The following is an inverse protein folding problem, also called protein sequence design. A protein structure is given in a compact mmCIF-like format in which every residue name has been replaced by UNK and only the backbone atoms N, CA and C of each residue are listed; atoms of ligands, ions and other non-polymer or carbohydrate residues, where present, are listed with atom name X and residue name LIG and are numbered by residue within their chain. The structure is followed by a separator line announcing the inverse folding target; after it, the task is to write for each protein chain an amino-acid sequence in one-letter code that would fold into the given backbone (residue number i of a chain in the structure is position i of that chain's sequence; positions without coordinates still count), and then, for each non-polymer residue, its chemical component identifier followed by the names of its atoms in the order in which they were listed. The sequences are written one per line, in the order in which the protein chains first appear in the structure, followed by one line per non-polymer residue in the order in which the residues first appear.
data_IF_013917777757
#
_entry.id   IF_013917777757
#
_cell.length_a   1.000
_cell.length_b   1.000
_cell.length_c   1.000
_cell.angle_alpha   90.00
_cell.angle_beta   90.00
_cell.angle_gamma   90.00
#
_symmetry.space_group_name_H-M   'P 1'
#
loop_
_entity.id
_entity.type
_entity.pdbx_description
1 polymer ?
#
# COMPACT_ATOMS: atom_id res chain seq x y z
N UNK A 1 40.24 -18.29 -41.48
CA UNK A 1 41.39 -17.38 -41.31
C UNK A 1 40.84 -17.82 -39.26
N UNK A 2 41.34 -18.69 -38.73
CA UNK A 2 42.27 -19.35 -38.14
C UNK A 2 42.71 -18.00 -37.34
N UNK A 3 42.76 -18.28 -36.17
CA UNK A 3 43.12 -18.56 -34.60
C UNK A 3 42.36 -17.45 -33.73
N UNK A 4 42.78 -17.46 -32.29
CA UNK A 4 43.21 -18.91 -31.40
C UNK A 4 42.98 -18.52 -29.78
N UNK A 5 42.52 -19.56 -29.33
CA UNK A 5 42.09 -19.81 -27.82
C UNK A 5 43.18 -19.30 -26.77
N UNK A 6 43.08 -19.20 -25.85
CA UNK A 6 43.89 -18.96 -24.95
C UNK A 6 44.65 -17.82 -24.15
N UNK A 7 44.54 -17.25 -22.92
CA UNK A 7 44.47 -17.19 -21.46
C UNK A 7 43.49 -15.87 -21.13
N UNK A 8 42.43 -16.16 -19.94
CA UNK A 8 43.01 -16.16 -18.89
C UNK A 8 41.68 -16.47 -18.08
N UNK A 9 41.11 -18.02 -17.16
CA UNK A 9 40.34 -17.98 -16.40
C UNK A 9 41.54 -18.38 -15.24
N UNK A 10 41.39 -18.19 -14.28
CA UNK A 10 41.96 -18.81 -12.53
C UNK A 10 41.12 -18.22 -11.37
N UNK A 11 40.38 -19.39 -11.22
CA UNK A 11 39.44 -19.10 -9.93
C UNK A 11 39.27 -20.70 -9.41
N UNK A 12 40.17 -20.57 -8.75
CA UNK A 12 40.59 -21.74 -7.89
C UNK A 12 38.80 -22.67 -7.80
N UNK A 13 39.32 -24.16 -7.80
CA UNK A 13 38.47 -24.75 -7.26
C UNK A 13 38.51 -25.72 -5.99
N UNK A 14 38.00 -25.05 -4.68
CA UNK A 14 37.31 -26.09 -3.89
C UNK A 14 35.95 -25.65 -3.44
N UNK A 15 35.29 -26.07 -3.22
CA UNK A 15 35.00 -27.19 -2.88
C UNK A 15 33.16 -27.69 -3.73
N UNK A 16 32.85 -29.06 -3.35
CA UNK A 16 31.91 -30.00 -4.49
C UNK A 16 31.22 -29.52 -3.69
N UNK A 17 29.97 -29.86 -4.69
CA UNK A 17 28.50 -30.24 -4.75
C UNK A 17 27.89 -30.30 -6.47
N UNK A 18 28.25 -31.61 -6.74
CA UNK A 18 28.39 -32.01 -8.30
C UNK A 18 26.61 -32.37 -8.38
N UNK A 19 26.21 -31.81 -9.56
CA UNK A 19 25.40 -32.11 -10.52
C UNK A 19 25.41 -33.12 -11.66
N UNK A 20 24.72 -34.18 -11.44
CA UNK A 20 24.85 -35.67 -12.28
C UNK A 20 25.51 -34.93 -14.00
N UNK A 21 26.15 -35.71 -14.09
CA UNK A 21 27.22 -35.64 -16.01
C UNK A 21 25.96 -35.73 -16.84
N UNK A 22 24.66 -36.40 -16.36
CA UNK A 22 23.96 -36.59 -17.61
C UNK A 22 22.70 -35.37 -17.60
N UNK A 23 22.97 -34.42 -17.08
CA UNK A 23 21.93 -32.89 -16.60
C UNK A 23 23.06 -32.11 -17.85
N UNK A 24 23.95 -32.60 -17.60
CA UNK A 24 24.83 -31.32 -18.41
C UNK A 24 25.17 -31.45 -19.99
N UNK A 25 24.93 -32.97 -20.12
CA UNK A 25 24.89 -33.39 -21.81
C UNK A 25 23.58 -33.33 -22.05
N UNK A 26 22.15 -33.48 -21.41
CA UNK A 26 21.30 -33.09 -21.65
C UNK A 26 20.59 -31.64 -22.25
N UNK A 27 21.22 -30.66 -21.63
CA UNK A 27 21.33 -29.18 -21.64
C UNK A 27 22.09 -28.54 -22.77
N UNK A 28 23.46 -29.28 -23.00
CA UNK A 28 23.71 -28.81 -24.26
C UNK A 28 23.44 -29.40 -25.48
N UNK A 29 22.69 -30.69 -25.51
CA UNK A 29 21.98 -30.76 -26.40
C UNK A 29 20.78 -30.16 -27.02
N UNK A 30 20.04 -29.60 -25.95
CA UNK A 30 19.21 -28.92 -26.88
C UNK A 30 19.38 -27.24 -26.57
N UNK A 31 20.54 -27.14 -26.22
CA UNK A 31 20.85 -25.29 -27.01
C UNK A 31 21.64 -25.46 -28.67
N UNK A 32 22.08 -27.04 -29.24
CA UNK A 32 22.01 -27.16 -30.71
C UNK A 32 21.03 -27.22 -30.95
N UNK A 33 19.92 -27.91 -30.70
CA UNK A 33 18.74 -28.11 -31.38
C UNK A 33 17.88 -27.14 -31.70
N UNK A 34 17.94 -25.93 -31.17
CA UNK A 34 16.99 -24.47 -31.50
C UNK A 34 15.74 -24.66 -31.15
N UNK A 35 15.80 -25.19 -30.20
CA UNK A 35 13.75 -25.31 -29.02
C UNK A 35 13.83 -23.80 -28.43
N UNK A 36 12.83 -23.15 -28.42
CA UNK A 36 12.61 -22.12 -27.27
C UNK A 36 12.57 -22.40 -25.85
N UNK A 37 13.32 -21.87 -25.72
CA UNK A 37 13.19 -21.75 -23.96
C UNK A 37 12.30 -21.32 -23.20
N UNK A 38 11.76 -22.12 -22.01
CA UNK A 38 10.51 -22.19 -22.05
C UNK A 38 10.61 -21.13 -21.01
N UNK A 39 9.57 -19.90 -21.65
CA UNK A 39 9.28 -18.64 -20.67
C UNK A 39 8.55 -19.08 -19.74
N UNK A 40 9.16 -19.01 -18.45
CA UNK A 40 8.03 -19.50 -17.29
C UNK A 40 7.16 -18.32 -16.72
N UNK A 41 6.11 -18.31 -17.59
CA UNK A 41 5.23 -17.21 -17.25
C UNK A 41 4.02 -18.37 -16.14
N UNK A 42 4.52 -18.80 -14.90
CA UNK A 42 3.04 -19.21 -14.47
C UNK A 42 3.59 -19.55 -12.88
N UNK A 43 2.96 -17.94 -12.88
CA UNK A 43 2.70 -17.88 -11.19
C UNK A 43 1.92 -16.15 -10.73
N UNK A 44 0.51 -15.87 -10.53
CA UNK A 44 -0.38 -16.80 -10.08
C UNK A 44 -1.50 -15.57 -10.88
N UNK A 45 -2.39 -16.35 -11.72
CA UNK A 45 -3.73 -15.58 -11.49
C UNK A 45 -4.49 -16.75 -10.48
N UNK A 46 -5.45 -15.81 -9.75
CA UNK A 46 -6.03 -16.49 -8.49
C UNK A 46 -6.28 -18.18 -8.92
N UNK A 47 -6.18 -19.65 -9.30
CA UNK A 47 -6.62 -20.83 -9.26
C UNK A 47 -7.81 -20.65 -9.06
N UNK A 48 -8.44 -20.70 -10.44
CA UNK A 48 -9.88 -20.62 -10.50
C UNK A 48 -10.83 -22.26 -9.71
N UNK A 49 -10.73 -22.50 -8.45
CA UNK A 49 -11.40 -23.34 -7.81
C UNK A 49 -13.00 -22.79 -7.39
N UNK A 50 -13.00 -21.61 -8.05
CA UNK A 50 -14.71 -21.08 -8.27
C UNK A 50 -14.55 -20.16 -9.26
N UNK A 51 -15.78 -19.92 -9.95
CA UNK A 51 -16.43 -19.67 -10.89
C UNK A 51 -16.13 -17.91 -10.70
N UNK A 52 -15.55 -17.51 -9.43
CA UNK A 52 -16.19 -16.15 -8.98
C UNK A 52 -15.32 -15.70 -7.79
N UNK A 53 -15.06 -14.59 -7.35
CA UNK A 53 -14.58 -14.13 -6.82
C UNK A 53 -15.03 -13.28 -5.55
N UNK A 54 -15.03 -13.12 -4.31
CA UNK A 54 -15.35 -12.35 -2.88
C UNK A 54 -14.75 -11.09 -2.41
N UNK A 55 -15.32 -9.90 -2.85
CA UNK A 55 -14.28 -9.01 -2.30
C UNK A 55 -14.92 -7.98 -1.34
N UNK A 56 -14.39 -7.73 -0.22
CA UNK A 56 -14.92 -6.52 0.19
C UNK A 56 -14.53 -5.08 0.81
N UNK A 57 -15.77 -4.36 0.60
CA UNK A 57 -15.49 -2.95 0.20
C UNK A 57 -16.19 -2.23 1.61
N UNK A 58 -14.98 -1.88 2.22
CA UNK A 58 -15.20 -0.67 3.77
C UNK A 58 -14.97 0.56 2.67
N UNK A 59 -16.28 0.89 3.39
CA UNK A 59 -17.12 2.86 3.03
C UNK A 59 -16.41 3.23 4.08
N UNK A 60 -15.68 4.09 4.15
CA UNK A 60 -15.22 5.01 5.50
C UNK A 60 -15.75 6.18 5.11
N UNK A 61 -15.78 6.48 4.23
CA UNK A 61 -16.21 8.45 3.67
C UNK A 61 -15.58 8.91 2.58
N UNK A 62 -15.33 10.04 2.21
CA UNK A 62 -14.39 11.16 1.34
C UNK A 62 -15.73 11.15 0.01
N UNK A 63 -15.22 12.00 -0.47
CA UNK A 63 -15.68 12.59 -1.86
C UNK A 63 -16.69 11.40 -2.39
N UNK A 64 -16.30 10.46 -2.93
CA UNK A 64 -16.82 9.38 -3.58
C UNK A 64 -18.22 8.52 -3.35
N UNK A 65 -18.31 9.39 -2.19
CA UNK A 65 -20.31 8.66 -1.51
C UNK A 65 -21.07 9.90 -1.00
N UNK A 66 -20.29 11.10 -1.54
CA UNK A 66 -20.95 12.16 -0.92
C UNK A 66 -22.28 12.60 -1.95
N UNK A 67 -23.51 12.98 -1.97
CA UNK A 67 -24.95 13.43 -2.69
C UNK A 67 -24.58 15.61 -2.12
N UNK A 68 -25.17 16.09 -3.43
CA UNK A 68 -25.64 17.03 -3.39
C UNK A 68 -26.60 17.10 -2.02
N UNK A 69 -26.94 18.10 -1.26
CA UNK A 69 -28.07 18.90 -0.49
C UNK A 69 -28.61 19.78 -1.11
N UNK A 70 -30.24 20.28 -0.48
CA UNK A 70 -31.10 20.96 -1.10
C UNK A 70 -29.98 22.36 -1.50
N UNK A 71 -29.34 22.55 -0.92
CA UNK A 71 -28.31 24.01 -1.13
C UNK A 71 -27.41 23.70 -2.22
N UNK A 72 -27.30 22.46 -2.97
CA UNK A 72 -26.56 21.84 -3.68
C UNK A 72 -24.92 21.82 -3.38
N UNK A 73 -24.46 21.61 -2.62
CA UNK A 73 -23.44 21.22 -1.67
C UNK A 73 -23.26 20.05 -1.44
N UNK A 74 -21.93 19.47 -1.27
CA UNK A 74 -21.89 17.76 -1.64
C UNK A 74 -21.47 17.96 0.16
N UNK A 75 -22.55 16.62 0.52
CA UNK A 75 -22.42 16.21 2.22
C UNK A 75 -22.35 14.70 2.09
N UNK A 76 -21.31 14.06 3.00
CA UNK A 76 -21.50 12.66 3.21
C UNK A 76 -23.58 12.37 3.57
N UNK A 77 -23.78 11.08 3.29
CA UNK A 77 -25.67 10.97 3.48
C UNK A 77 -25.19 9.26 3.98
N UNK A 78 -25.40 8.74 4.93
CA UNK A 78 -25.51 7.29 5.72
C UNK A 78 -26.81 6.81 4.30
N UNK A 79 -26.55 5.18 4.32
CA UNK A 79 -27.07 4.29 3.32
C UNK A 79 -27.40 4.58 2.09
N UNK A 80 -26.72 5.59 1.61
CA UNK A 80 -26.86 5.73 0.43
C UNK A 80 -25.92 4.76 -1.24
N UNK A 81 -24.94 4.22 -0.38
CA UNK A 81 -23.92 3.88 -1.16
C UNK A 81 -24.21 2.51 -2.27
N UNK A 82 -24.96 1.33 -1.34
CA UNK A 82 -25.19 0.41 -2.04
C UNK A 82 -26.75 0.86 -2.92
N UNK A 83 -27.82 1.75 -2.50
CA UNK A 83 -28.98 1.47 -3.12
C UNK A 83 -28.67 2.62 -4.71
N UNK A 84 -27.63 3.52 -4.38
CA UNK A 84 -27.15 4.34 -5.61
C UNK A 84 -26.52 3.28 -6.93
N UNK A 85 -25.21 2.31 -6.25
CA UNK A 85 -24.86 1.38 -6.90
C UNK A 85 -25.80 0.51 -7.64
N UNK A 86 -26.35 -0.06 -6.45
CA UNK A 86 -27.90 -0.76 -7.48
C UNK A 86 -28.11 -0.23 -8.62
N UNK A 87 -28.39 1.05 -9.13
CA UNK A 87 -28.64 2.01 -10.10
C UNK A 87 -27.94 1.57 -11.32
N UNK A 88 -26.50 1.41 -10.99
CA UNK A 88 -25.37 1.44 -12.11
C UNK A 88 -25.22 -0.25 -12.58
N UNK A 89 -25.40 0.04 -13.87
CA UNK A 89 -25.96 -1.52 -14.44
C UNK A 89 -23.99 -1.79 -14.57
N UNK A 90 -23.27 -0.63 -14.62
CA UNK A 90 -21.36 -0.98 -14.72
C UNK A 90 -20.74 -1.72 -13.36
N UNK A 91 -21.83 -1.57 -12.48
CA UNK A 91 -21.04 -2.13 -11.32
C UNK A 91 -22.33 -3.00 -10.43
N UNK A 92 -23.62 -3.08 -10.90
CA UNK A 92 -24.09 -3.90 -10.74
C UNK A 92 -25.25 -5.17 -11.72
N UNK A 93 -24.44 -6.18 -11.77
CA UNK A 93 -25.44 -7.04 -12.92
C UNK A 93 -26.52 -7.84 -12.46
N UNK A 94 -27.87 -6.88 -12.31
CA UNK A 94 -29.04 -7.21 -11.71
C UNK A 94 -29.61 -8.98 -11.78
N UNK A 95 -29.00 -8.98 -13.20
CA UNK A 95 -29.84 -10.91 -13.79
C UNK A 95 -28.71 -11.77 -13.09
N UNK A 96 -27.16 -11.47 -13.49
CA UNK A 96 -26.38 -12.13 -12.07
C UNK A 96 -26.40 -12.68 -11.28
N UNK A 97 -26.98 -11.42 -10.46
CA UNK A 97 -27.28 -11.21 -8.82
C UNK A 97 -27.85 -12.44 -8.28
N UNK A 98 -29.12 -12.97 -8.92
CA UNK A 98 -29.73 -13.98 -8.82
C UNK A 98 -29.13 -15.12 -9.29
N UNK A 99 -27.96 -15.51 -9.85
CA UNK A 99 -27.35 -16.87 -9.82
C UNK A 99 -26.18 -16.73 -8.60
N UNK A 100 -26.02 -16.23 -7.87
CA UNK A 100 -25.22 -15.57 -6.88
C UNK A 100 -25.35 -15.66 -5.23
N UNK A 101 -27.05 -15.66 -5.14
CA UNK A 101 -27.87 -15.54 -3.64
C UNK A 101 -27.43 -16.73 -2.87
N UNK A 102 -27.12 -18.15 -3.70
CA UNK A 102 -26.45 -18.92 -2.36
C UNK A 102 -24.93 -18.64 -1.95
N UNK A 103 -24.12 -17.71 -2.39
CA UNK A 103 -22.68 -17.37 -2.66
C UNK A 103 -22.65 -16.48 -1.48
N UNK A 104 -23.88 -14.87 -1.92
CA UNK A 104 -24.33 -14.21 -0.55
C UNK A 104 -25.59 -14.13 0.00
N UNK A 105 -26.05 -14.61 0.47
CA UNK A 105 -27.45 -14.46 1.39
C UNK A 105 -28.02 -13.39 2.20
N UNK A 106 -26.92 -12.48 1.79
CA UNK A 106 -27.22 -10.99 2.87
C UNK A 106 -27.93 -10.18 1.50
N UNK A 107 -29.25 -9.48 1.16
CA UNK A 107 -29.34 -8.95 0.66
C UNK A 107 -29.24 -7.76 -0.15
N UNK A 108 -27.83 -7.65 0.63
CA UNK A 108 -26.83 -6.13 0.12
C UNK A 108 -25.61 -6.87 -1.02
N UNK A 109 -25.67 -7.99 -1.60
CA UNK A 109 -24.96 -8.68 -2.30
C UNK A 109 -24.59 -7.72 -4.12
N UNK A 110 -23.74 -7.28 -4.12
CA UNK A 110 -23.67 -6.36 -5.39
C UNK A 110 -22.87 -7.47 -6.79
N UNK A 111 -23.25 -8.18 -7.89
CA UNK A 111 -22.30 -8.93 -8.60
C UNK A 111 -21.91 -7.43 -9.65
N UNK A 112 -20.48 -7.65 -10.16
CA UNK A 112 -19.65 -6.77 -11.19
C UNK A 112 -20.35 -7.53 -12.38
N UNK A 113 -20.72 -6.27 -13.36
CA UNK A 113 -20.54 -7.60 -14.97
C UNK A 113 -19.53 -8.12 -15.45
N UNK A 114 -19.83 -9.02 -16.16
CA UNK A 114 -18.61 -9.62 -17.02
C UNK A 114 -17.18 -8.44 -16.92
N UNK A 115 -15.94 -8.76 -16.86
CA UNK A 115 -15.08 -7.93 -17.22
C UNK A 115 -14.46 -8.28 -18.20
N UNK A 116 -14.47 -10.02 -18.76
CA UNK A 116 -13.47 -10.72 -19.51
C UNK A 116 -12.51 -11.39 -18.78
N UNK A 117 -12.41 -10.92 -17.31
CA UNK A 117 -11.08 -11.67 -16.23
C UNK A 117 -12.06 -13.07 -15.96
N UNK A 118 -10.74 -13.28 -14.91
CA UNK A 118 -11.10 -14.90 -14.46
C UNK A 118 -12.02 -15.63 -13.79
N UNK A 119 -12.55 -14.38 -12.98
CA UNK A 119 -13.43 -14.46 -12.10
C UNK A 119 -14.31 -13.51 -11.93
N UNK A 120 -15.50 -14.05 -11.81
CA UNK A 120 -16.80 -13.25 -11.48
C UNK A 120 -16.63 -12.45 -10.27
N UNK A 121 -16.72 -11.04 -9.72
CA UNK A 121 -16.52 -10.36 -8.91
C UNK A 121 -18.07 -9.63 -8.24
N UNK A 122 -18.00 -10.59 -6.99
CA UNK A 122 -19.32 -10.00 -6.21
C UNK A 122 -18.67 -9.75 -4.88
N UNK A 123 -19.53 -8.80 -4.63
CA UNK A 123 -18.86 -8.29 -3.27
C UNK A 123 -20.10 -6.92 -2.54
N UNK A 124 -19.59 -7.16 -1.69
CA UNK A 124 -20.26 -6.42 -0.32
C UNK A 124 -19.84 -5.24 0.49
N UNK A 125 -20.54 -4.12 0.20
CA UNK A 125 -20.55 -3.02 1.00
C UNK A 125 -20.48 -2.56 2.41
N UNK A 126 -19.66 -2.72 3.25
CA UNK A 126 -20.06 -2.68 4.60
C UNK A 126 -19.17 -1.03 5.24
N UNK A 127 -20.99 -0.38 5.10
CA UNK A 127 -20.47 1.37 5.13
C UNK A 127 -20.34 1.67 7.11
N UNK A 128 -19.50 2.29 6.98
CA UNK A 128 -19.03 2.80 8.45
C UNK A 128 -20.33 4.22 8.56
N UNK A 129 -20.92 4.00 10.19
CA UNK A 129 -21.46 5.29 10.47
C UNK A 129 -20.50 5.51 12.23
N UNK A 130 -20.50 6.59 11.38
CA UNK A 130 -20.66 8.01 10.73
C UNK A 130 -19.23 7.58 9.96
N UNK A 131 -19.77 8.18 8.95
CA UNK A 131 -19.21 8.40 7.52
C UNK A 131 -17.97 9.58 7.70
N UNK A 132 -16.47 9.42 7.62
CA UNK A 132 -15.56 10.25 7.66
C UNK A 132 -15.11 11.07 6.80
N UNK A 133 -14.67 12.48 6.74
CA UNK A 133 -14.04 13.17 6.61
C UNK A 133 -12.55 12.48 6.19
N UNK A 134 -11.90 12.30 4.92
CA UNK A 134 -10.33 12.03 5.67
C UNK A 134 -9.24 12.94 6.34
N UNK A 135 -9.90 14.30 6.43
CA UNK A 135 -9.23 15.13 6.94
C UNK A 135 -9.09 14.88 8.72
N UNK A 136 -10.71 13.97 9.44
CA UNK A 136 -10.40 14.07 10.77
C UNK A 136 -9.66 12.72 11.19
N UNK A 137 -9.50 11.65 10.44
CA UNK A 137 -9.43 10.43 10.69
C UNK A 137 -8.19 10.26 11.02
N UNK A 138 -7.76 9.32 12.52
CA UNK A 138 -6.91 9.12 13.55
C UNK A 138 -6.64 7.79 13.67
N UNK A 139 -5.64 7.60 14.32
CA UNK A 139 -4.99 6.19 14.03
C UNK A 139 -6.01 4.85 14.71
N UNK A 140 -6.98 5.45 15.23
CA UNK A 140 -8.13 4.84 15.92
C UNK A 140 -8.80 4.17 14.68
N UNK A 141 -9.09 4.81 14.09
CA UNK A 141 -9.61 4.92 12.32
C UNK A 141 -9.16 3.86 11.81
N UNK A 142 -7.26 3.56 11.62
CA UNK A 142 -6.77 3.02 10.51
C UNK A 142 -7.14 1.56 11.67
N UNK A 143 -6.58 1.54 13.32
CA UNK A 143 -6.79 0.48 13.99
C UNK A 143 -8.53 -0.04 13.58
N UNK A 144 -9.36 0.86 13.26
CA UNK A 144 -10.45 -0.14 13.07
C UNK A 144 -10.83 -0.62 11.44
N UNK A 145 -10.24 -0.16 10.52
CA UNK A 145 -10.31 -0.60 9.46
C UNK A 145 -9.09 -1.51 9.10
N UNK A 146 -8.36 -1.87 9.95
CA UNK A 146 -7.31 -2.56 10.44
C UNK A 146 -8.23 -4.37 10.77
N UNK A 147 -8.51 -4.46 11.88
CA UNK A 147 -9.25 -5.17 12.70
C UNK A 147 -10.41 -5.08 12.10
N UNK A 148 -11.15 -4.65 11.24
CA UNK A 148 -12.36 -5.17 10.26
C UNK A 148 -11.81 -6.12 8.77
N UNK A 149 -10.69 -5.74 8.38
CA UNK A 149 -9.92 -6.34 7.20
C UNK A 149 -10.05 -7.73 7.91
N UNK A 150 -9.17 -7.66 9.15
CA UNK A 150 -8.64 -8.87 9.77
C UNK A 150 -10.17 -10.32 9.94
N UNK A 151 -10.97 -9.49 10.77
CA UNK A 151 -12.39 -10.07 10.73
C UNK A 151 -12.92 -10.75 9.85
N UNK A 152 -12.83 -10.37 8.82
CA UNK A 152 -13.53 -10.50 7.54
C UNK A 152 -12.26 -11.34 6.46
N UNK A 153 -11.39 -11.43 6.81
CA UNK A 153 -10.17 -11.85 5.85
C UNK A 153 -10.19 -13.36 5.67
N UNK A 154 -10.73 -14.02 6.07
CA UNK A 154 -10.77 -15.56 5.47
C UNK A 154 -11.47 -15.55 4.50
N UNK A 155 -12.95 -14.71 4.72
CA UNK A 155 -14.29 -15.15 4.07
C UNK A 155 -14.01 -14.43 2.77
N UNK A 156 -13.53 -13.37 2.29
CA UNK A 156 -12.79 -12.61 1.00
C UNK A 156 -11.64 -12.78 0.99
N UNK A 157 -11.81 -12.54 -0.70
CA UNK A 157 -10.15 -13.06 -1.82
C UNK A 157 -9.99 -11.24 -1.09
N UNK A 158 -10.35 -10.35 -1.43
CA UNK A 158 -9.86 -9.14 -1.63
C UNK A 158 -10.38 -7.81 -0.94
N UNK A 159 -9.86 -6.53 -0.42
CA UNK A 159 -10.46 -5.76 0.25
C UNK A 159 -10.51 -4.28 -0.51
N UNK A 160 -11.02 -3.35 -0.58
CA UNK A 160 -11.35 -1.93 -1.24
C UNK A 160 -11.65 -1.26 0.12
N UNK A 161 -10.97 0.11 0.43
CA UNK A 161 -11.20 0.58 1.58
C UNK A 161 -11.69 2.35 0.44
N UNK A 162 -12.96 2.86 0.61
CA UNK A 162 -13.20 3.71 0.18
C UNK A 162 -13.19 4.67 1.00
N UNK A 163 -12.27 5.91 0.62
CA UNK A 163 -11.58 6.74 1.61
C UNK A 163 -11.73 7.97 0.75
N UNK A 164 -11.31 9.47 1.78
CA UNK A 164 -11.48 11.06 1.17
C UNK A 164 -9.63 10.81 0.83
N UNK A 165 -9.57 11.70 -0.14
CA UNK A 165 -7.85 11.62 -1.05
C UNK A 165 -7.42 12.58 0.00
N UNK A 166 -7.46 13.30 0.77
CA UNK A 166 -6.41 14.40 1.48
C UNK A 166 -5.27 13.53 2.86
N UNK A 167 -5.98 12.64 3.35
CA UNK A 167 -4.86 11.47 3.91
C UNK A 167 -5.12 10.23 3.78
N UNK A 168 -5.35 10.01 1.95
CA UNK A 168 -5.69 8.27 1.89
C UNK A 168 -3.59 8.07 1.78
N UNK A 169 -3.15 8.51 1.12
CA UNK A 169 -1.56 7.91 1.62
C UNK A 169 -1.42 8.08 2.69
N UNK A 170 -1.65 8.51 4.55
CA UNK A 170 -1.05 8.35 5.50
C UNK A 170 -1.95 6.95 5.83
N UNK A 171 -3.11 6.56 5.55
CA UNK A 171 -4.05 5.40 5.40
C UNK A 171 -3.50 4.38 5.35
N UNK A 172 -3.39 4.67 3.81
CA UNK A 172 -2.11 3.60 2.78
C UNK A 172 -0.85 2.95 3.38
N UNK A 173 -0.12 4.31 3.99
CA UNK A 173 1.05 3.63 4.80
C UNK A 173 0.78 3.04 6.28
N UNK A 174 -0.13 3.91 7.14
CA UNK A 174 -0.38 3.50 8.08
C UNK A 174 -0.62 1.77 8.36
N UNK A 175 -1.50 1.09 7.17
CA UNK A 175 -2.12 -0.39 7.01
C UNK A 175 -1.31 -0.95 6.52
N UNK A 176 0.07 -0.37 5.74
CA UNK A 176 0.90 -0.96 5.12
C UNK A 176 1.64 -1.50 6.45
N UNK A 177 2.04 -1.15 7.27
CA UNK A 177 2.55 -1.47 8.28
C UNK A 177 1.81 -2.43 9.38
N UNK A 178 0.45 -2.39 9.60
CA UNK A 178 -0.10 -2.87 10.58
C UNK A 178 -0.77 -4.40 9.93
N UNK A 179 -0.74 -4.25 8.50
CA UNK A 179 -1.01 -5.62 8.02
C UNK A 179 -0.11 -6.57 7.61
N UNK A 180 0.35 -7.00 9.19
CA UNK A 180 2.09 -7.92 8.47
C UNK A 180 1.33 -9.45 8.03
N UNK A 181 2.26 -9.68 7.19
CA UNK A 181 1.72 -11.15 6.29
C UNK A 181 0.80 -11.10 5.47
N UNK A 182 0.26 -10.02 5.21
CA UNK A 182 -0.99 -9.89 3.84
C UNK A 182 -0.32 -10.86 3.15
N UNK A 183 -1.31 -11.41 2.77
CA UNK A 183 -1.44 -12.07 1.47
C UNK A 183 -2.70 -11.93 -0.06
N UNK A 184 -3.20 -11.00 0.39
CA UNK A 184 -4.11 -10.84 -0.33
C UNK A 184 -4.21 -9.14 -0.48
N UNK A 185 -4.84 -9.04 -1.41
CA UNK A 185 -5.00 -7.62 -2.15
C UNK A 185 -6.02 -6.75 -1.37
N UNK A 186 -5.49 -5.65 -0.90
CA UNK A 186 -6.20 -4.41 -0.20
C UNK A 186 -5.62 -3.04 -1.36
N UNK A 187 -6.86 -2.70 -1.31
CA UNK A 187 -6.77 -1.29 -2.45
C UNK A 187 -7.52 0.06 -1.69
N UNK A 188 -6.60 1.02 -1.69
CA UNK A 188 -7.65 1.81 -1.02
C UNK A 188 -7.65 2.87 -2.25
N UNK A 189 -9.08 3.50 -2.65
CA UNK A 189 -9.47 4.46 -3.18
C UNK A 189 -10.72 5.34 -2.99
N UNK A 190 -10.59 6.16 -4.11
CA UNK A 190 -11.68 7.45 -3.52
C UNK A 190 -12.24 8.12 -5.02
N UNK A 191 -12.69 9.45 -5.25
CA UNK A 191 -12.53 9.96 -6.21
C UNK A 191 -12.68 11.71 -5.87
N UNK A 192 -12.44 12.62 -6.42
CA UNK A 192 -12.35 13.71 -6.80
C UNK A 192 -13.88 14.21 -7.10
N UNK A 193 -14.33 13.83 -7.35
CA UNK A 193 -15.92 13.76 -7.95
C UNK A 193 -16.67 13.14 -7.91
N UNK A 194 -18.14 12.68 -6.70
CA UNK A 194 -18.53 12.02 -6.39
C UNK A 194 -19.08 10.69 -7.51
N UNK A 195 -19.34 9.37 -6.80
CA UNK A 195 -19.53 8.58 -7.91
C UNK A 195 -21.33 9.03 -8.56
N UNK A 196 -21.76 9.32 -8.19
CA UNK A 196 -23.46 9.57 -8.63
C UNK A 196 -23.44 10.59 -9.67
N UNK A 197 -21.89 11.37 -10.12
CA UNK A 197 -22.08 12.30 -10.80
C UNK A 197 -21.63 12.18 -12.54
N UNK A 198 -22.22 12.57 -13.09
CA UNK A 198 -22.03 11.97 -14.85
C UNK A 198 -20.60 11.87 -15.16
N UNK A 199 -19.72 12.92 -15.09
CA UNK A 199 -18.73 12.93 -15.24
C UNK A 199 -17.53 12.09 -13.97
N UNK A 200 -17.85 11.61 -13.27
CA UNK A 200 -17.23 10.84 -12.16
C UNK A 200 -15.83 10.15 -12.21
N UNK A 201 -15.04 10.43 -11.75
CA UNK A 201 -13.43 9.33 -11.68
C UNK A 201 -13.83 8.00 -10.41
N UNK A 202 -14.83 8.65 -9.83
CA UNK A 202 -15.22 7.43 -8.52
C UNK A 202 -16.19 6.14 -9.11
N UNK A 203 -16.48 6.00 -10.71
CA UNK A 203 -17.09 5.06 -10.90
C UNK A 203 -16.04 4.18 -11.61
N UNK A 204 -14.68 4.63 -12.29
CA UNK A 204 -13.71 3.90 -13.03
C UNK A 204 -12.98 3.45 -12.10
N UNK A 205 -12.57 4.39 -10.43
CA UNK A 205 -11.77 4.05 -9.66
C UNK A 205 -12.64 2.71 -8.79
N UNK A 206 -13.45 2.88 -8.55
CA UNK A 206 -13.89 1.96 -7.63
C UNK A 206 -14.19 0.68 -8.67
N UNK A 207 -14.45 0.63 -9.98
CA UNK A 207 -14.60 -0.31 -10.80
C UNK A 207 -13.15 -1.21 -11.19
N UNK A 208 -12.75 -0.22 -11.54
CA UNK A 208 -10.83 -0.95 -11.28
C UNK A 208 -10.33 -1.35 -10.12
N UNK A 209 -10.73 -1.12 -9.08
CA UNK A 209 -9.82 -1.57 -7.54
C UNK A 209 -10.93 -3.12 -7.45
N UNK A 210 -12.41 -3.12 -7.83
CA UNK A 210 -13.14 -4.68 -8.11
C UNK A 210 -12.33 -5.50 -9.05
N UNK A 211 -11.91 -5.36 -10.14
CA UNK A 211 -11.29 -5.56 -11.00
C UNK A 211 -10.20 -6.91 -10.43
N UNK A 212 -9.04 -5.51 -9.87
CA UNK A 212 -8.21 -5.95 -9.43
C UNK A 212 -7.88 -6.58 -8.28
N UNK A 213 -8.82 -6.01 -6.88
CA UNK A 213 -8.77 -7.18 -5.71
C UNK A 213 -9.82 -8.46 -6.22
N UNK A 214 -10.22 -8.46 -6.94
CA UNK A 214 -10.82 -10.12 -7.17
C UNK A 214 -10.33 -10.74 -8.18
N UNK A 215 -9.47 -10.42 -8.97
CA UNK A 215 -8.73 -11.38 -10.51
C UNK A 215 -7.09 -11.47 -10.04
N UNK A 216 -6.62 -10.44 -9.36
CA UNK A 216 -5.02 -10.79 -9.05
C UNK A 216 -4.63 -10.28 -7.78
N UNK A 217 -3.66 -11.29 -7.34
CA UNK A 217 -3.28 -11.77 -5.97
C UNK A 217 -1.73 -10.52 -6.01
N UNK A 218 -2.14 -9.12 -5.31
CA UNK A 218 -1.05 -8.00 -5.29
C UNK A 218 -0.87 -8.05 -3.30
N UNK A 219 -0.02 -8.77 -2.90
CA UNK A 219 -0.02 -9.08 -1.72
C UNK A 219 0.20 -7.82 -1.01
N UNK A 220 -0.09 -6.55 -0.88
CA UNK A 220 0.13 -5.32 -0.57
C UNK A 220 -0.87 -4.64 -0.25
N UNK A 221 -0.90 -3.32 0.46
CA UNK A 221 -1.89 -2.49 0.29
C UNK A 221 -1.22 -1.24 -0.41
N UNK A 222 -2.25 -0.91 -1.45
CA UNK A 222 -2.12 0.12 -2.84
C UNK A 222 -3.51 0.94 -2.59
N UNK A 223 -2.88 1.69 -3.59
CA UNK A 223 -3.74 2.84 -3.82
C UNK A 223 -4.20 3.00 -5.51
N UNK A 224 -5.64 2.66 -5.45
CA UNK A 224 -5.69 3.27 -6.70
C UNK A 224 -6.18 4.38 -7.52
N UNK A 225 -5.85 4.90 -8.66
CA UNK A 225 -6.09 6.07 -8.57
C UNK A 225 -5.82 6.25 -10.59
N UNK A 226 -6.74 7.26 -11.43
CA UNK A 226 -6.30 7.58 -13.12
C UNK A 226 -5.93 6.05 -13.35
N UNK A 227 -6.46 4.88 -13.21
CA UNK A 227 -5.88 3.58 -14.05
C UNK A 227 -4.49 3.17 -14.08
N UNK A 228 -4.25 3.52 -12.37
CA UNK A 228 -2.79 3.23 -11.98
C UNK A 228 -3.07 2.53 -10.74
N UNK A 229 -2.01 1.66 -10.21
CA UNK A 229 -2.06 0.78 -9.04
C UNK A 229 -0.84 1.21 -8.64
N UNK A 230 -0.65 1.94 -7.12
CA UNK A 230 0.79 2.29 -6.79
C UNK A 230 1.08 1.37 -5.41
N UNK A 231 2.00 1.46 -5.12
CA UNK A 231 2.41 0.70 -3.58
C UNK A 231 1.65 1.61 -2.55
N UNK A 232 1.29 1.53 -1.87
CA UNK A 232 0.85 2.47 -0.84
C UNK A 232 1.11 3.47 0.10
N UNK A 233 2.22 3.05 0.43
CA UNK A 233 3.47 3.74 1.62
C UNK A 233 4.84 3.95 0.60
N UNK A 234 4.68 4.31 -0.92
CA UNK A 234 5.33 4.58 -1.73
C UNK A 234 4.71 6.30 -2.28
N UNK A 235 3.32 6.18 -2.02
CA UNK A 235 2.28 7.09 -2.90
C UNK A 235 1.91 8.42 -2.02
N UNK A 236 1.95 9.67 -3.14
CA UNK A 236 2.10 10.81 -2.01
C UNK A 236 0.62 11.27 -2.83
N UNK A 237 -0.34 12.53 -2.36
CA UNK A 237 -1.08 13.06 -3.02
C UNK A 237 -0.28 14.23 -3.63
N UNK A 238 -0.70 14.88 -4.98
CA UNK A 238 0.62 15.61 -5.64
C UNK A 238 -0.89 16.48 -6.63
N UNK A 239 -1.75 16.79 -6.16
CA UNK A 239 -2.57 17.63 -6.81
C UNK A 239 -4.20 17.68 -6.16
N UNK A 240 -4.81 18.50 -5.86
CA UNK A 240 -6.44 19.19 -5.12
C UNK A 240 -7.70 19.15 -5.90
N UNK A 241 -7.03 19.02 -7.47
CA UNK A 241 -8.07 19.25 -8.44
C UNK A 241 -8.06 18.74 -9.41
N UNK A 242 -6.72 17.94 -9.59
CA UNK A 242 -6.79 16.97 -11.33
C UNK A 242 -7.19 15.56 -10.89
N UNK A 243 -7.63 15.09 -11.94
CA UNK A 243 -8.15 13.17 -11.65
C UNK A 243 -6.55 12.80 -11.85
N UNK A 244 -5.64 12.93 -11.79
CA UNK A 244 -4.32 12.32 -11.79
C UNK A 244 -3.82 12.89 -10.17
N UNK A 245 -4.77 12.69 -9.01
CA UNK A 245 -4.23 12.91 -7.99
C UNK A 245 -3.25 12.80 -7.12
N UNK A 246 -2.50 11.30 -7.38
CA UNK A 246 -1.95 10.59 -6.86
C UNK A 246 -0.24 10.57 -7.31
N UNK A 247 0.49 10.59 -6.87
CA UNK A 247 2.13 9.63 -7.71
C UNK A 247 2.47 9.02 -6.82
N UNK A 248 3.30 8.25 -7.13
CA UNK A 248 4.55 7.26 -6.79
C UNK A 248 6.20 7.78 -7.57
N UNK A 249 6.81 9.05 -6.70
CA UNK A 249 7.84 9.50 -7.12
C UNK A 249 9.52 8.46 -7.15
N UNK A 250 9.01 7.21 -6.23
CA UNK A 250 10.64 6.51 -6.09
C UNK A 250 10.31 5.21 -6.04
N UNK A 251 8.79 5.08 -6.94
CA UNK A 251 8.37 3.45 -7.25
C UNK A 251 7.72 3.83 -8.70
N UNK A 252 7.31 2.95 -9.66
CA UNK A 252 6.54 3.18 -10.49
C UNK A 252 5.13 2.52 -10.53
N UNK A 253 4.33 2.89 -10.85
CA UNK A 253 2.80 2.14 -10.55
C UNK A 253 3.12 0.17 -10.94
N UNK A 254 2.39 -0.48 -9.91
CA UNK A 254 2.84 -1.89 -9.86
C UNK A 254 1.49 -2.32 -10.86
N UNK A 255 0.73 -1.68 -11.29
CA UNK A 255 -0.62 -1.90 -12.38
C UNK A 255 -1.03 -0.74 -13.38
N UNK A 256 -0.78 -0.76 -14.67
CA UNK A 256 -1.30 0.21 -15.13
C UNK A 256 -2.42 -0.36 -16.04
N UNK A 257 -3.64 0.27 -16.37
CA UNK A 257 -4.84 0.19 -16.66
C UNK A 257 -4.90 0.45 -17.88
N UNK A 258 -5.40 0.35 -19.08
CA UNK A 258 -5.31 0.41 -20.68
C UNK A 258 -6.34 -0.07 -21.44
N UNK A 259 -6.14 -0.21 -22.70
CA UNK A 259 -6.99 -1.78 -23.18
C UNK A 259 -6.90 -2.88 -22.63
N UNK A 260 -5.44 -3.25 -21.90
CA UNK A 260 -5.67 -4.38 -21.05
C UNK A 260 -4.60 -3.95 -19.72
N UNK A 261 -4.96 -5.29 -18.75
CA UNK A 261 -4.24 -4.81 -17.25
C UNK A 261 -2.56 -5.34 -17.63
N UNK A 262 -2.02 -4.22 -17.28
CA UNK A 262 -0.65 -4.37 -17.27
C UNK A 262 0.19 -4.49 -15.56
N UNK A 263 0.09 -5.71 -15.41
CA UNK A 263 1.14 -5.94 -13.87
C UNK A 263 2.69 -6.17 -14.17
N UNK A 264 3.07 -5.31 -13.35
CA UNK A 264 4.55 -4.80 -13.29
C UNK A 264 5.34 -5.92 -12.15
N UNK A 265 4.94 -7.42 -12.33
CA UNK A 265 5.65 -8.22 -11.17
C UNK A 265 6.65 -9.03 -10.62
N UNK A 266 7.74 -7.66 -11.09
CA UNK A 266 9.37 -7.23 -10.48
C UNK A 266 9.02 -6.40 -9.37
N UNK A 267 8.22 -5.47 -9.71
CA UNK A 267 7.79 -4.69 -8.61
C UNK A 267 6.81 -4.80 -7.43
N UNK A 268 5.94 -6.00 -7.52
CA UNK A 268 5.06 -6.13 -6.92
C UNK A 268 6.10 -7.46 -5.63
N UNK A 269 5.83 -7.35 -4.50
CA UNK A 269 6.19 -7.85 -3.19
C UNK A 269 5.83 -9.17 -3.21
N UNK A 270 7.48 -9.95 -2.71
CA UNK A 270 7.17 -11.57 -3.11
C UNK A 270 7.31 -11.67 -1.69
N UNK A 271 6.42 -12.45 -0.74
CA UNK A 271 6.54 -12.78 0.56
C UNK A 271 7.66 -14.13 0.46
N UNK A 272 8.78 -14.04 1.33
CA UNK A 272 9.62 -15.09 1.27
C UNK A 272 9.70 -16.25 2.50
N UNK A 273 8.39 -16.21 3.24
CA UNK A 273 7.68 -16.68 3.98
C UNK A 273 6.38 -16.96 4.29
N UNK A 274 5.85 -18.35 3.93
CA UNK A 274 4.57 -18.48 4.73
C UNK A 274 4.15 -18.32 6.18
N UNK A 275 3.69 -16.93 6.45
CA UNK A 275 3.53 -16.95 7.74
C UNK A 275 2.16 -16.15 7.72
N UNK A 276 1.38 -16.52 8.84
CA UNK A 276 -0.15 -16.24 9.78
C UNK A 276 -0.15 -14.85 9.48
N UNK A 277 -1.02 -14.32 8.44
CA UNK A 277 -2.05 -13.14 8.57
C UNK A 277 -2.33 -12.30 9.96
N UNK A 278 -1.20 -11.29 10.20
CA UNK A 278 -1.31 -10.81 11.96
C UNK A 278 -1.70 -9.60 11.85
N UNK A 279 -2.47 -8.29 12.72
CA UNK A 279 -2.64 -7.20 12.70
C UNK A 279 -2.05 -6.66 13.82
N UNK A 280 -1.10 -5.39 13.70
CA UNK A 280 -0.91 -4.73 14.68
C UNK A 280 -1.43 -3.34 15.18
N UNK A 281 -2.32 -3.39 16.17
CA UNK A 281 -3.30 -2.73 16.89
C UNK A 281 -2.79 -1.53 17.81
N UNK A 282 -1.54 -1.83 18.37
CA UNK A 282 -0.81 -1.20 18.83
C UNK A 282 0.17 0.02 18.04
N UNK A 283 -0.44 1.04 18.25
CA UNK A 283 0.19 2.13 17.29
C UNK A 283 0.89 3.38 18.37
N UNK A 284 1.84 4.25 18.00
CA UNK A 284 2.22 5.18 19.39
C UNK A 284 1.94 6.27 18.79
N UNK A 285 1.08 7.26 19.38
CA UNK A 285 -0.06 8.10 19.25
C UNK A 285 1.39 9.40 19.31
N UNK A 286 2.43 9.64 20.23
CA UNK A 286 3.56 10.30 20.08
C UNK A 286 4.39 10.24 19.16
N UNK A 287 3.76 10.51 17.77
CA UNK A 287 4.66 10.94 16.78
C UNK A 287 4.43 11.81 15.76
N UNK A 288 5.36 13.04 15.92
CA UNK A 288 4.99 14.24 15.05
C UNK A 288 5.52 14.39 13.84
N UNK A 289 5.09 14.93 12.93
CA UNK A 289 5.62 15.64 11.68
C UNK A 289 6.67 17.11 11.79
N UNK A 290 7.61 17.18 11.48
CA UNK A 290 8.20 18.76 11.61
C UNK A 290 8.79 18.92 10.62
N UNK A 291 7.94 20.01 9.52
CA UNK A 291 8.42 20.57 8.63
C UNK A 291 9.31 21.44 9.02
N UNK A 292 10.79 21.63 8.14
CA UNK A 292 11.54 22.71 8.00
C UNK A 292 11.25 23.74 6.75
N UNK A 293 11.58 24.87 7.30
CA UNK A 293 11.90 25.62 6.27
C UNK A 293 12.49 27.10 6.67
N UNK A 294 13.13 27.64 5.72
CA UNK A 294 14.16 28.71 6.01
C UNK A 294 13.67 29.72 7.24
N UNK A 295 14.13 30.59 8.05
CA UNK A 295 13.94 30.92 9.28
C UNK A 295 12.75 30.99 10.18
N UNK A 296 13.03 28.96 10.27
CA UNK A 296 12.46 27.99 11.71
C UNK A 296 13.51 28.66 12.70
N UNK A 297 12.87 29.42 13.89
CA UNK A 297 13.72 29.81 14.97
C UNK A 297 14.41 28.53 15.86
N UNK A 298 15.32 28.38 16.06
CA UNK A 298 16.07 27.22 17.16
C UNK A 298 14.77 26.84 18.85
N UNK A 299 15.01 28.18 18.78
CA UNK A 299 13.41 28.50 20.21
C UNK A 299 12.12 27.61 19.88
N UNK A 300 11.63 27.79 18.47
CA UNK A 300 10.56 27.07 17.96
C UNK A 300 10.95 25.40 17.75
N UNK A 301 11.87 25.10 17.15
CA UNK A 301 12.36 23.76 17.25
C UNK A 301 12.16 22.98 18.51
N UNK A 302 12.87 23.88 19.58
CA UNK A 302 13.22 23.44 20.94
C UNK A 302 12.58 23.01 21.89
N UNK A 303 11.12 24.58 21.66
CA UNK A 303 9.58 24.18 22.13
C UNK A 303 8.68 23.06 21.70
N UNK A 304 8.66 22.61 20.53
CA UNK A 304 8.26 21.46 20.20
C UNK A 304 8.91 20.07 20.69
N UNK A 305 10.32 20.76 20.63
CA UNK A 305 10.99 19.20 21.13
C UNK A 305 10.92 18.74 22.78
N UNK A 306 10.21 20.17 23.71
CA UNK A 306 9.80 19.76 25.06
C UNK A 306 8.84 19.03 25.32
N UNK A 307 7.54 20.02 24.46
CA UNK A 307 6.75 19.09 24.52
C UNK A 307 6.17 18.05 23.85
N UNK A 308 7.30 17.41 23.56
CA UNK A 308 7.58 15.55 23.10
C UNK A 308 8.13 15.14 24.84
N UNK A 309 8.70 16.07 25.31
CA UNK A 309 9.51 15.90 26.51
C UNK A 309 10.82 15.02 26.21
N UNK A 310 11.65 16.35 25.58
CA UNK A 310 12.74 16.05 25.21
C UNK A 310 13.74 17.03 25.86
N UNK A 311 14.94 16.97 26.33
CA UNK A 311 16.23 17.47 26.20
C UNK A 311 16.83 17.41 25.82
N UNK A 312 17.11 18.33 24.85
CA UNK A 312 18.38 18.27 23.66
C UNK A 312 19.23 19.38 23.61
N UNK A 313 20.63 19.35 23.29
CA UNK A 313 21.16 20.75 22.87
C UNK A 313 21.91 19.91 21.56
N UNK A 314 21.80 20.87 20.52
CA UNK A 314 21.93 20.40 19.34
C UNK A 314 23.53 21.31 18.92
N UNK A 315 23.99 20.83 17.37
CA UNK A 315 25.13 21.71 16.80
C UNK A 315 24.29 22.02 15.28
N UNK A 316 24.56 23.32 15.03
CA UNK A 316 24.01 23.89 13.99
C UNK A 316 24.51 23.53 12.90
N UNK A 317 25.09 22.72 12.46
CA UNK A 317 25.40 22.70 11.00
C UNK A 317 24.83 21.75 9.97
N UNK A 318 23.41 21.50 10.21
CA UNK A 318 23.15 20.36 9.50
C UNK A 318 21.74 20.35 9.20
N UNK A 319 20.67 21.62 9.44
CA UNK A 319 19.70 21.58 9.55
C UNK A 319 19.06 22.08 8.41
N UNK A 320 19.75 22.71 7.47
CA UNK A 320 19.27 22.77 5.96
C UNK A 320 18.62 22.02 4.63
N UNK A 321 18.22 20.68 5.06
CA UNK A 321 18.48 19.96 3.73
C UNK A 321 17.22 18.72 4.04
N UNK A 322 16.74 18.56 5.38
CA UNK A 322 16.07 17.66 5.45
C UNK A 322 14.35 18.02 6.45
N UNK A 323 13.43 16.89 6.46
CA UNK A 323 12.22 17.39 7.58
C UNK A 323 12.48 16.58 8.19
N UNK A 324 12.26 16.86 9.52
CA UNK A 324 12.69 15.91 10.90
C UNK A 324 11.13 15.44 11.48
N UNK A 325 11.22 13.92 11.26
CA UNK A 325 10.03 13.02 11.89
C UNK A 325 10.94 12.79 13.33
N UNK A 326 9.92 13.14 14.42
CA UNK A 326 10.34 12.92 15.96
C UNK A 326 9.29 12.06 16.67
N UNK A 327 10.13 10.79 17.02
CA UNK A 327 9.48 9.99 17.65
C UNK A 327 9.87 9.54 18.50
N UNK A 328 8.80 9.72 20.20
CA UNK A 328 8.98 9.40 21.27
C UNK A 328 9.14 7.75 21.33
N UNK A 329 10.26 7.41 22.08
CA UNK A 329 9.68 5.68 22.55
C UNK A 329 9.63 6.06 23.66
N UNK A 330 8.72 4.77 23.63
CA UNK A 330 8.43 4.10 25.22
C UNK A 330 9.29 3.96 25.89
N UNK A 331 9.91 4.17 27.47
CA UNK A 331 10.73 3.35 28.29
C UNK A 331 11.04 1.89 27.74
N UNK A 332 12.22 1.89 27.35
CA UNK A 332 12.68 0.87 27.11
C UNK A 332 13.00 -0.09 29.28
N UNK A 333 12.15 -1.69 28.90
CA UNK A 333 12.42 -1.63 30.07
C UNK A 333 13.83 -2.19 30.73
N UNK A 334 14.89 -2.18 29.96
CA UNK A 334 15.76 -2.84 30.99
C UNK A 334 16.91 -0.97 31.50
N UNK A 335 16.60 0.03 30.92
CA UNK A 335 17.30 1.45 31.15
C UNK A 335 16.18 2.58 31.35
N UNK A 336 16.36 3.26 32.41
CA UNK A 336 15.73 4.72 32.79
C UNK A 336 15.67 5.40 31.54
N UNK A 337 16.38 4.94 29.93
CA UNK A 337 16.78 6.07 29.56
C UNK A 337 15.25 6.46 28.41
N UNK A 338 15.14 7.72 28.00
CA UNK A 338 13.94 7.55 27.58
C UNK A 338 14.73 8.22 25.92
N UNK A 339 14.70 7.45 24.83
CA UNK A 339 15.28 7.72 23.41
C UNK A 339 14.22 7.99 22.97
N UNK A 340 14.52 9.00 21.88
CA UNK A 340 13.53 9.40 20.80
C UNK A 340 14.46 9.42 19.66
N UNK A 341 13.94 8.64 18.31
CA UNK A 341 14.09 8.71 17.23
C UNK A 341 13.63 10.09 16.35
N UNK A 342 14.68 10.27 15.51
CA UNK A 342 15.11 11.37 14.26
C UNK A 342 14.78 10.20 12.96
N UNK A 343 14.13 11.00 12.45
CA UNK A 343 14.14 10.40 10.81
C UNK A 343 13.95 11.59 9.96
N UNK A 344 14.76 11.45 9.24
CA UNK A 344 15.15 12.58 8.69
C UNK A 344 14.43 12.31 6.51
N UNK A 345 13.69 12.66 6.36
CA UNK A 345 13.09 13.36 5.42
C UNK A 345 13.62 14.19 4.46
N UNK A 346 13.88 14.09 2.98
CA UNK A 346 14.19 14.96 2.13
C UNK A 346 12.87 15.70 1.65
N UNK A 347 12.69 16.83 0.94
CA UNK A 347 11.08 17.76 0.96
C UNK A 347 11.43 17.61 -0.45
N UNK A 348 12.04 17.15 -1.12
CA UNK A 348 11.88 17.16 -2.74
C UNK A 348 11.49 15.93 -3.06
N UNK A 349 10.17 15.70 -3.99
CA UNK A 349 9.34 14.74 -4.18
C UNK A 349 10.34 13.61 -4.77
N UNK A 350 11.24 13.55 -5.28
CA UNK A 350 11.62 12.49 -6.26
C UNK A 350 13.54 12.14 -5.39
N UNK A 351 13.74 12.78 -4.11
CA UNK A 351 14.70 12.34 -3.23
C UNK A 351 14.77 11.38 -2.52
N UNK A 352 15.89 10.55 -2.45
CA UNK A 352 16.41 9.19 -1.62
C UNK A 352 16.84 9.67 -0.25
N UNK A 353 16.30 9.03 0.83
CA UNK A 353 16.31 9.16 2.29
C UNK A 353 17.87 9.39 2.44
N UNK A 354 18.80 9.79 3.51
CA UNK A 354 19.89 9.39 4.41
C UNK A 354 19.26 9.31 5.92
N UNK A 355 18.59 7.79 6.00
CA UNK A 355 18.41 7.21 7.10
C UNK A 355 19.77 7.46 8.63
N UNK A 356 20.02 8.56 9.27
CA UNK A 356 20.24 9.18 10.20
C UNK A 356 19.87 8.58 11.94
N UNK A 357 20.60 7.02 12.10
CA UNK A 357 19.94 6.68 13.30
C UNK A 357 20.83 7.89 14.64
N UNK A 358 20.36 8.41 15.02
CA UNK A 358 20.67 9.13 16.31
C UNK A 358 20.40 8.59 17.61
N UNK A 359 20.89 7.40 18.17
CA UNK A 359 20.99 6.92 19.40
C UNK A 359 21.75 8.29 20.81
N UNK A 360 21.18 8.43 21.17
CA UNK A 360 21.45 9.19 22.68
C UNK A 360 20.74 8.23 23.71
N UNK A 361 21.73 7.53 24.39
CA UNK A 361 21.89 7.15 25.80
C UNK A 361 22.14 8.27 26.85
N UNK A 362 21.40 8.88 27.85
CA UNK A 362 21.73 9.27 28.97
C UNK A 362 22.52 8.73 29.67
N UNK A 363 24.25 8.14 29.22
CA UNK A 363 24.98 8.14 30.29
C UNK A 363 25.64 9.67 31.00
N UNK A 364 25.38 9.36 32.17
CA UNK A 364 26.57 10.41 33.15
C UNK A 364 27.26 10.68 32.56
N UNK A 365 28.14 12.16 32.13
CA UNK A 365 29.45 11.92 32.04
C UNK A 365 30.33 11.07 31.44
N UNK A 366 30.80 10.96 30.25
CA UNK A 366 32.07 10.07 29.79
C UNK A 366 31.10 8.71 28.85
N UNK A 367 31.23 8.90 27.53
CA UNK A 367 31.51 8.16 26.63
C UNK A 367 31.09 8.30 25.31
N UNK A 368 31.81 7.98 24.05
CA UNK A 368 31.59 8.54 22.63
C UNK A 368 30.46 8.12 22.31
N UNK A 369 30.02 8.77 21.04
CA UNK A 369 28.77 8.47 20.26
C UNK A 369 29.76 7.29 18.90
N UNK A 370 29.09 6.39 19.02
CA UNK A 370 29.38 5.50 18.34
C UNK A 370 28.37 5.52 16.91
N UNK A 371 29.14 5.67 15.60
CA UNK A 371 28.41 5.83 14.19
C UNK A 371 28.04 3.93 14.02
N UNK A 372 26.78 3.88 14.32
CA UNK A 372 26.49 2.00 13.75
C UNK A 372 25.85 2.12 12.47
N UNK A 373 26.41 1.47 11.20
CA UNK A 373 25.51 1.63 10.00
C UNK A 373 25.00 0.72 10.71
N UNK A 374 22.93 0.32 10.38
CA UNK A 374 22.35 -0.54 10.24
C UNK A 374 21.24 -0.69 8.56
N UNK A 375 21.50 -1.02 7.99
CA UNK A 375 20.94 -1.49 6.34
C UNK A 375 19.82 -1.99 7.14
N UNK A 376 18.71 -1.24 6.86
CA UNK A 376 17.14 -1.87 6.21
C UNK A 376 16.91 -2.38 4.73
#
# INVERSE_FOLDING_TARGET
MSSSVSEYFNIDRSDSGGLSADAEASFLQDLINGRPVRKSNSLHKMKPERNYSKVLVIYTGGTIGMIRNEKGAYASKSNMMEMKIKSYPQLHDIVAAEDYATVCPDENCLVLPDTGEACRVVYVVHEYDPLLDSSNMTMDDWIRIAMDIKESYEEFNGFIVLHGTDTMAYTASALSFMLENLGKTVIITGSQIPLYEARSDGRDNLMNSLIIAGNYCIPEVTILFNNKLFRGNRTSKISTSSLDAFSSPNLPPLVKMGIGIHIEWRNVFRPSSIEKFNVHSSLNHNVGLLRLFPSITVEVFMEIHRYFGLNLTFLPESLGRYWHIVIKSRQMPSTKATGVFHMLKSPLIHNFMEIHRYFWVESDLSTRASRGRCTL
#
